data_IF_445410401098
#
_entry.id   IF_445410401098
#
_cell.length_a   1.000
_cell.length_b   1.000
_cell.length_c   1.000
_cell.angle_alpha   90.00
_cell.angle_beta   90.00
_cell.angle_gamma   90.00
#
_symmetry.space_group_name_H-M   'P 1'
#
loop_
_entity.id
_entity.type
_entity.pdbx_description
1 polymer ?
#
# COMPACT_ATOMS: atom_id res chain seq x y z
N UNK A 1 -12.30 -38.81 8.80
CA UNK A 1 -12.16 -37.89 10.28
C UNK A 1 -13.44 -37.12 9.42
N UNK A 2 -14.45 -37.33 10.05
CA UNK A 2 -16.11 -36.19 10.01
C UNK A 2 -15.79 -35.25 10.68
N UNK A 3 -15.27 -34.08 10.12
CA UNK A 3 -14.81 -32.22 10.15
C UNK A 3 -16.68 -32.15 10.55
N UNK A 4 -17.30 -32.18 11.54
CA UNK A 4 -18.67 -31.53 11.52
C UNK A 4 -18.33 -30.82 13.25
N UNK A 5 -17.78 -29.40 12.77
CA UNK A 5 -18.14 -28.48 13.31
C UNK A 5 -19.52 -27.39 12.81
N UNK A 6 -20.80 -27.41 13.61
CA UNK A 6 -21.97 -27.09 13.08
C UNK A 6 -21.72 -25.33 13.26
N UNK A 7 -20.69 -24.95 13.50
CA UNK A 7 -20.14 -23.11 13.87
C UNK A 7 -18.86 -23.42 13.15
N UNK A 8 -18.67 -21.83 11.90
CA UNK A 8 -17.42 -21.46 11.41
C UNK A 8 -17.44 -20.13 12.09
N UNK A 9 -15.83 -20.03 12.79
CA UNK A 9 -16.28 -18.27 13.54
C UNK A 9 -14.91 -17.56 12.42
N UNK A 10 -15.94 -16.70 11.57
CA UNK A 10 -15.64 -15.73 10.79
C UNK A 10 -14.84 -14.75 11.47
N UNK A 11 -13.59 -13.64 11.46
CA UNK A 11 -13.29 -12.73 12.13
C UNK A 11 -12.47 -11.63 10.91
N UNK A 12 -12.57 -10.48 11.09
CA UNK A 12 -11.69 -9.38 10.52
C UNK A 12 -10.11 -10.21 9.73
N UNK A 13 -10.13 -10.08 8.96
CA UNK A 13 -8.36 -10.56 8.40
C UNK A 13 -7.61 -9.52 8.62
N UNK A 14 -7.72 -8.37 9.28
CA UNK A 14 -6.52 -7.26 9.73
C UNK A 14 -6.39 -7.79 10.78
N UNK A 15 -7.04 -8.85 11.72
CA UNK A 15 -6.22 -9.54 12.91
C UNK A 15 -4.91 -10.27 12.70
N UNK A 16 -4.66 -10.51 11.33
CA UNK A 16 -3.45 -11.42 10.83
C UNK A 16 -3.32 -10.20 10.07
N UNK A 17 -3.32 -9.64 8.99
CA UNK A 17 -2.91 -9.25 8.01
C UNK A 17 -3.24 -8.03 7.17
N UNK A 18 -3.56 -6.59 7.22
CA UNK A 18 -4.15 -5.11 6.65
C UNK A 18 -3.96 -5.33 5.58
N UNK A 19 -2.80 -6.36 4.62
CA UNK A 19 -2.27 -6.17 3.12
C UNK A 19 -3.02 -7.60 2.90
N UNK A 20 -4.26 -7.47 2.20
CA UNK A 20 -4.58 -9.01 1.39
C UNK A 20 -3.84 -9.34 0.59
N UNK A 21 -2.47 -10.00 0.38
CA UNK A 21 -2.02 -10.26 -0.95
C UNK A 21 -2.52 -11.72 -0.89
N UNK A 22 -2.65 -12.77 -0.21
CA UNK A 22 -3.21 -13.98 -0.07
C UNK A 22 -3.70 -14.33 -1.43
N UNK A 23 -5.21 -13.98 -1.58
CA UNK A 23 -6.33 -13.84 -2.34
C UNK A 23 -5.51 -13.71 -3.59
N UNK A 24 -4.85 -12.25 -3.71
CA UNK A 24 -4.41 -12.55 -5.07
C UNK A 24 -3.25 -13.36 -5.51
N UNK A 25 -2.35 -13.72 -4.51
CA UNK A 25 -1.31 -14.36 -5.10
C UNK A 25 -1.84 -16.21 -5.57
N UNK A 26 -2.80 -16.50 -5.42
CA UNK A 26 -3.06 -17.74 -5.49
C UNK A 26 -2.57 -18.38 -7.04
N UNK A 27 -2.10 -19.21 -7.46
CA UNK A 27 -1.70 -19.71 -8.54
C UNK A 27 -2.22 -20.05 -9.95
N UNK A 28 -3.88 -19.96 -9.41
CA UNK A 28 -4.75 -20.03 -10.55
C UNK A 28 -5.35 -18.71 -11.17
N UNK A 29 -4.84 -17.29 -10.52
CA UNK A 29 -4.73 -16.06 -10.72
C UNK A 29 -3.68 -15.40 -12.12
N UNK A 30 -2.90 -16.30 -11.97
CA UNK A 30 -1.49 -15.63 -12.41
C UNK A 30 -1.03 -14.21 -12.50
N UNK A 31 -0.79 -14.22 -11.22
CA UNK A 31 -0.81 -12.25 -11.30
C UNK A 31 0.51 -12.56 -11.36
N UNK A 32 0.84 -11.04 -12.57
CA UNK A 32 1.57 -10.56 -12.63
C UNK A 32 2.11 -9.76 -12.32
N UNK A 33 1.36 -8.28 -11.59
CA UNK A 33 1.05 -7.45 -11.44
C UNK A 33 0.72 -6.96 -9.79
N UNK A 34 0.79 -6.76 -8.43
CA UNK A 34 0.50 -6.71 -7.51
C UNK A 34 0.48 -5.20 -7.28
N UNK A 35 -0.99 -4.43 -6.96
CA UNK A 35 -0.55 -3.10 -6.32
C UNK A 35 -1.13 -3.16 -5.03
N UNK A 36 -0.89 -2.63 -4.48
CA UNK A 36 -0.80 -2.71 -2.93
C UNK A 36 -1.48 -1.25 -2.50
N UNK A 37 -2.39 -0.75 -1.99
CA UNK A 37 -2.58 0.48 -1.02
C UNK A 37 -2.65 0.29 0.50
N UNK A 38 -1.79 0.31 1.35
CA UNK A 38 -1.59 -0.11 2.53
C UNK A 38 -2.00 1.17 3.59
N UNK A 39 -2.58 1.29 4.18
CA UNK A 39 -3.73 2.66 5.14
C UNK A 39 -3.25 2.09 6.56
N UNK A 40 -2.48 0.86 6.89
CA UNK A 40 -1.63 0.97 7.93
C UNK A 40 -1.43 1.54 8.91
N UNK A 41 -1.82 1.95 10.32
CA UNK A 41 -1.37 3.13 11.41
C UNK A 41 0.19 2.66 11.24
N UNK A 42 0.92 3.91 11.55
CA UNK A 42 1.77 4.00 12.11
C UNK A 42 2.56 4.75 12.88
N UNK A 43 3.66 4.48 13.45
CA UNK A 43 3.67 5.62 14.92
C UNK A 43 3.67 6.87 15.12
N UNK A 44 4.29 7.97 13.83
CA UNK A 44 3.94 8.79 13.45
C UNK A 44 4.81 9.14 11.86
N UNK A 45 4.40 9.82 11.37
CA UNK A 45 4.80 10.28 9.74
C UNK A 45 6.10 10.54 9.46
N UNK A 46 7.00 10.62 10.29
CA UNK A 46 8.41 10.27 10.37
C UNK A 46 8.57 9.03 10.67
N UNK A 47 8.05 7.88 11.32
CA UNK A 47 8.84 6.49 11.54
C UNK A 47 7.59 5.71 11.32
N UNK A 48 7.14 5.80 9.71
CA UNK A 48 6.63 4.56 8.89
C UNK A 48 6.79 2.82 9.89
N UNK A 49 5.71 2.00 10.05
CA UNK A 49 5.58 0.68 10.07
C UNK A 49 5.39 -0.31 8.91
N UNK A 50 6.53 -0.57 8.58
CA UNK A 50 6.60 -1.90 7.31
C UNK A 50 6.51 -3.08 7.56
N UNK A 51 5.64 -3.28 8.67
CA UNK A 51 5.95 -4.41 9.02
C UNK A 51 4.44 -5.39 8.40
N UNK A 52 3.43 -4.62 8.18
CA UNK A 52 2.67 -5.41 7.04
C UNK A 52 2.91 -5.90 5.63
N UNK A 53 3.57 -5.40 5.01
CA UNK A 53 4.41 -6.09 3.76
C UNK A 53 5.17 -7.54 4.66
N UNK A 54 5.88 -7.25 4.96
CA UNK A 54 6.71 -8.20 5.52
C UNK A 54 6.29 -9.10 5.98
N UNK A 55 5.38 -9.34 6.99
CA UNK A 55 4.24 -10.10 7.10
C UNK A 55 3.26 -10.68 6.19
N UNK A 56 2.79 -9.93 4.75
CA UNK A 56 2.23 -10.57 3.88
C UNK A 56 3.69 -11.74 2.59
N UNK A 57 4.12 -11.10 2.77
CA UNK A 57 5.74 -11.83 2.22
C UNK A 57 5.81 -13.22 2.95
N UNK A 58 5.95 -13.26 4.18
CA UNK A 58 6.16 -14.43 5.11
C UNK A 58 4.98 -15.21 4.99
N UNK A 59 3.75 -14.93 5.09
CA UNK A 59 2.71 -15.08 4.77
C UNK A 59 2.81 -16.46 3.16
N UNK A 60 2.85 -15.28 2.37
CA UNK A 60 2.82 -15.84 0.75
C UNK A 60 3.92 -17.21 0.67
N UNK A 61 5.38 -17.08 1.41
CA UNK A 61 6.57 -17.70 1.57
C UNK A 61 5.64 -19.05 1.97
N UNK A 62 5.44 -19.14 3.53
CA UNK A 62 4.88 -20.28 3.98
C UNK A 62 3.97 -21.17 3.50
N UNK A 63 2.97 -20.22 2.27
CA UNK A 63 1.64 -21.39 2.27
C UNK A 63 2.50 -21.77 0.32
N UNK A 64 3.67 -21.29 0.12
CA UNK A 64 4.07 -21.71 -0.92
C UNK A 64 3.72 -20.89 -2.47
N UNK A 65 3.24 -19.83 -2.12
CA UNK A 65 2.91 -18.86 -2.87
C UNK A 65 3.86 -17.83 -3.60
N UNK A 66 4.48 -17.09 -4.44
CA UNK A 66 5.72 -16.60 -5.03
C UNK A 66 5.12 -14.80 -4.77
N UNK A 67 6.39 -14.67 -3.78
CA UNK A 67 6.62 -13.30 -3.52
C UNK A 67 7.88 -12.61 -3.54
N UNK A 68 7.86 -11.34 -3.46
CA UNK A 68 9.51 -10.62 -4.38
C UNK A 68 10.06 -10.95 -2.97
N UNK A 69 11.52 -10.92 -2.89
CA UNK A 69 12.45 -11.21 -1.98
C UNK A 69 12.64 -9.72 -1.48
N UNK A 70 12.34 -9.71 -0.12
CA UNK A 70 12.44 -8.63 1.15
C UNK A 70 13.76 -8.57 1.78
N UNK A 71 14.62 -7.54 1.61
CA UNK A 71 15.67 -7.45 2.97
C UNK A 71 15.21 -6.76 4.36
N UNK A 72 14.89 -7.84 5.47
CA UNK A 72 14.03 -7.07 6.39
C UNK A 72 14.67 -5.97 7.54
N UNK A 73 15.93 -6.16 7.21
CA UNK A 73 16.95 -5.06 8.00
C UNK A 73 16.84 -3.96 7.13
N UNK A 74 16.81 -3.89 6.25
CA UNK A 74 16.72 -2.52 5.06
C UNK A 74 15.40 -2.21 5.07
N UNK A 75 14.35 -3.06 4.96
CA UNK A 75 13.16 -2.36 5.24
C UNK A 75 12.52 -1.38 6.01
N UNK A 76 12.96 -2.10 7.47
CA UNK A 76 12.60 -1.60 8.82
C UNK A 76 13.38 0.27 9.01
N UNK A 77 14.52 -0.07 8.09
CA UNK A 77 15.43 1.59 8.00
C UNK A 77 14.79 2.15 7.49
N UNK A 78 14.05 1.58 6.41
CA UNK A 78 13.57 2.77 5.28
C UNK A 78 12.82 4.24 5.47
N UNK A 79 13.62 5.12 5.49
CA UNK A 79 12.46 6.30 5.75
C UNK A 79 11.21 5.94 4.69
N UNK A 80 10.32 7.22 5.59
CA UNK A 80 8.90 6.98 4.77
C UNK A 80 8.62 7.13 3.35
N UNK A 81 8.66 6.61 2.80
CA UNK A 81 8.18 6.50 1.16
C UNK A 81 6.92 6.39 0.68
N UNK A 82 6.19 7.07 -0.10
CA UNK A 82 5.24 6.77 -0.64
C UNK A 82 4.69 5.55 -1.60
N UNK A 83 5.99 5.24 -2.42
CA UNK A 83 5.54 4.04 -3.69
C UNK A 83 6.90 3.21 -3.22
N UNK A 84 6.48 1.92 -3.07
CA UNK A 84 7.89 1.12 -3.25
C UNK A 84 7.74 0.10 -3.82
N UNK A 85 8.43 -0.21 -5.11
CA UNK A 85 8.71 -1.78 -5.95
C UNK A 85 9.61 -2.73 -5.63
N UNK A 86 8.77 -3.76 -5.36
CA UNK A 86 9.25 -5.27 -4.93
C UNK A 86 9.27 -6.02 -6.09
N UNK A 87 10.55 -5.98 -6.52
CA UNK A 87 10.75 -7.58 -7.75
C UNK A 87 11.96 -8.38 -7.44
N UNK A 88 11.48 -9.70 -7.78
CA UNK A 88 12.79 -10.43 -7.98
C UNK A 88 13.06 -10.73 -9.41
N UNK A 89 13.98 -10.13 -9.60
CA UNK A 89 14.62 -9.80 -11.12
C UNK A 89 14.94 -11.38 -11.61
N UNK A 90 15.29 -12.97 -10.99
CA UNK A 90 15.65 -13.83 -11.35
C UNK A 90 14.42 -14.99 -11.39
N UNK A 91 13.27 -14.48 -11.04
CA UNK A 91 12.43 -15.49 -10.90
C UNK A 91 11.36 -14.69 -11.52
N UNK A 92 11.12 -15.12 -13.16
CA UNK A 92 10.17 -14.30 -13.96
C UNK A 92 8.94 -14.64 -13.76
N UNK A 93 8.22 -15.64 -12.66
CA UNK A 93 6.85 -16.17 -12.24
C UNK A 93 6.53 -15.48 -11.08
N UNK A 94 7.33 -15.15 -10.64
CA UNK A 94 7.58 -13.57 -9.29
C UNK A 94 6.52 -12.98 -9.52
N UNK A 95 5.47 -12.42 -9.00
CA UNK A 95 4.63 -10.96 -9.46
C UNK A 95 5.92 -9.80 -8.89
N UNK A 96 5.31 -8.65 -9.81
CA UNK A 96 5.85 -7.20 -9.21
C UNK A 96 4.87 -6.94 -8.48
N UNK A 97 5.81 -6.41 -7.37
CA UNK A 97 4.37 -5.69 -6.44
C UNK A 97 4.92 -4.03 -6.28
N UNK A 98 4.07 -3.21 -6.50
CA UNK A 98 4.09 -1.94 -6.22
C UNK A 98 2.88 -2.07 -5.02
N UNK A 99 3.92 -1.05 -4.12
CA UNK A 99 3.44 -0.81 -2.58
C UNK A 99 3.42 0.37 -2.40
N UNK A 100 2.33 1.03 -2.19
CA UNK A 100 1.88 2.57 -1.66
C UNK A 100 1.62 2.76 0.09
N UNK A 101 2.31 3.48 0.38
CA UNK A 101 1.93 3.64 1.61
C UNK A 101 1.23 4.98 2.09
N UNK A 102 0.49 4.87 3.19
CA UNK A 102 -0.44 5.92 3.57
C UNK A 102 1.04 7.24 4.11
N UNK A 103 0.96 8.07 3.48
CA UNK A 103 2.13 9.45 4.29
C UNK A 103 2.14 10.42 3.40
N UNK A 104 1.98 11.46 3.98
CA UNK A 104 2.16 13.09 3.62
C UNK A 104 4.04 13.34 3.63
N UNK A 105 4.40 13.25 2.35
CA UNK A 105 5.57 13.31 1.83
C UNK A 105 6.12 14.44 0.97
N UNK A 106 5.39 14.31 -0.71
CA UNK A 106 5.75 15.13 -1.44
C UNK A 106 4.64 16.36 -1.57
N UNK A 107 3.00 15.59 -1.35
CA UNK A 107 2.21 16.20 -1.25
C UNK A 107 2.12 17.54 -0.16
N UNK A 108 2.48 17.80 0.70
CA UNK A 108 2.66 18.88 1.47
C UNK A 108 3.66 19.73 1.16
N UNK A 109 4.59 19.36 0.48
CA UNK A 109 5.46 20.34 0.01
C UNK A 109 5.31 21.23 -1.72
N UNK A 110 4.09 20.88 -1.63
CA UNK A 110 3.82 21.27 -3.38
C UNK A 110 2.84 22.79 -3.06
N UNK A 111 3.87 23.80 -3.71
CA UNK A 111 3.61 25.23 -3.73
C UNK A 111 2.33 25.22 -4.41
N UNK A 112 1.43 26.53 -3.81
CA UNK A 112 0.64 26.66 -4.45
C UNK A 112 -0.54 25.60 -4.91
N UNK A 113 -0.62 24.61 -4.07
CA UNK A 113 -1.82 23.43 -4.32
C UNK A 113 -2.81 24.04 -4.22
N UNK A 114 -3.81 23.45 -4.96
CA UNK A 114 -5.61 23.74 -5.33
C UNK A 114 -6.22 22.55 -4.76
N UNK A 115 -7.04 22.00 -4.00
CA UNK A 115 -7.85 20.73 -4.10
C UNK A 115 -8.60 20.83 -5.67
N UNK A 116 -8.80 19.44 -5.97
CA UNK A 116 -10.09 19.39 -7.10
C UNK A 116 -11.48 19.69 -6.47
N UNK A 117 -11.74 19.01 -4.95
CA UNK A 117 -12.99 19.13 -4.72
C UNK A 117 -13.18 19.62 -3.32
N UNK A 118 -12.01 20.51 -2.69
CA UNK A 118 -12.35 21.31 -1.26
C UNK A 118 -13.71 22.39 -1.52
N UNK A 119 -14.65 22.21 -0.42
CA UNK A 119 -15.59 23.47 -0.48
C UNK A 119 -15.47 24.67 0.71
N UNK A 120 -14.81 23.42 1.70
CA UNK A 120 -14.61 24.08 2.87
C UNK A 120 -13.33 25.26 3.16
N UNK A 121 -13.50 26.45 3.47
CA UNK A 121 -11.94 27.12 3.88
C UNK A 121 -11.24 26.61 4.42
N UNK A 122 -9.85 26.73 4.36
CA UNK A 122 -8.50 26.14 4.84
C UNK A 122 -8.26 27.58 6.33
N UNK A 123 -8.33 26.53 7.31
CA UNK A 123 -7.93 27.68 8.39
C UNK A 123 -6.63 28.79 8.62
N UNK A 124 -7.31 30.26 9.07
CA UNK A 124 -6.04 31.31 9.09
C UNK A 124 -4.76 30.85 9.25
N UNK A 125 -3.29 30.64 8.58
CA UNK A 125 -1.98 30.24 8.62
C UNK A 125 -2.29 28.83 8.67
N UNK A 126 -2.99 28.29 7.80
CA UNK A 126 -2.36 26.54 7.83
C UNK A 126 -2.36 27.03 6.17
N UNK A 127 -2.06 25.52 5.38
CA UNK A 127 -2.64 25.04 3.82
C UNK A 127 -2.99 24.03 3.75
N UNK A 128 -3.56 23.78 2.43
CA UNK A 128 -4.59 22.57 2.60
C UNK A 128 -3.63 21.22 2.96
N UNK A 129 -2.43 21.26 1.57
CA UNK A 129 -1.63 19.65 1.94
C UNK A 129 -1.12 19.38 3.18
N UNK A 130 -0.32 20.76 3.83
CA UNK A 130 0.92 20.39 4.75
C UNK A 130 -0.26 19.73 6.37
N UNK A 131 -0.48 18.58 6.42
CA UNK A 131 -0.94 18.51 7.50
C UNK A 131 -0.24 17.09 7.88
N UNK A 132 -0.53 16.44 9.04
CA UNK A 132 0.43 14.66 9.67
C UNK A 132 -0.92 14.12 9.69
N UNK A 133 -0.94 12.81 9.34
CA UNK A 133 -1.35 11.57 9.47
C UNK A 133 -1.17 10.84 10.51
N UNK A 134 -0.26 10.49 10.92
CA UNK A 134 -0.23 10.01 12.33
C UNK A 134 0.03 10.62 13.33
N UNK A 135 -0.86 11.13 14.10
CA UNK A 135 -0.58 12.33 15.31
C UNK A 135 -1.85 11.84 16.11
N UNK A 136 -2.15 12.30 17.65
CA UNK A 136 -2.80 11.75 18.80
C UNK A 136 -4.24 13.06 18.41
N UNK A 137 -3.85 13.72 17.65
CA UNK A 137 -4.65 14.94 17.27
C UNK A 137 -5.05 15.07 16.03
N UNK A 138 -4.80 13.89 14.82
CA UNK A 138 -5.30 13.86 13.61
C UNK A 138 -6.74 12.72 13.97
N UNK A 139 -7.62 13.19 13.01
CA UNK A 139 -9.04 12.54 12.63
C UNK A 139 -8.57 11.10 12.08
N UNK A 140 -7.75 11.17 11.18
CA UNK A 140 -7.26 10.06 10.81
C UNK A 140 -6.78 8.60 11.51
N UNK A 141 -7.25 8.20 13.05
CA UNK A 141 -7.48 6.82 13.73
C UNK A 141 -8.24 6.14 13.20
N UNK A 142 -7.74 4.92 13.26
CA UNK A 142 -8.84 3.80 12.50
C UNK A 142 -9.58 3.54 13.81
N UNK A 143 -10.18 4.27 14.75
CA UNK A 143 -10.93 4.49 15.79
C UNK A 143 -12.12 5.86 15.48
N UNK A 144 -11.48 6.53 14.82
CA UNK A 144 -12.34 7.61 14.46
C UNK A 144 -13.43 7.35 13.35
N UNK A 145 -14.58 8.13 13.55
CA UNK A 145 -15.40 7.48 12.03
C UNK A 145 -16.23 8.86 12.02
N UNK A 146 -15.62 10.28 12.39
CA UNK A 146 -16.38 11.13 12.10
C UNK A 146 -15.11 12.09 11.96
N UNK A 147 -15.48 12.50 10.16
CA UNK A 147 -14.63 13.04 9.78
C UNK A 147 -15.02 14.56 9.24
N UNK A 148 -14.33 15.70 9.09
CA UNK A 148 -14.64 16.97 8.75
C UNK A 148 -14.40 16.96 6.95
N UNK A 149 -15.16 17.31 6.80
CA UNK A 149 -14.72 17.80 4.87
C UNK A 149 -14.09 18.24 4.62
N UNK A 150 -12.80 18.77 5.31
CA UNK A 150 -11.92 19.65 5.18
C UNK A 150 -10.75 18.42 5.33
N UNK A 151 -11.15 17.29 6.25
CA UNK A 151 -10.16 16.32 6.87
C UNK A 151 -10.12 15.25 5.78
N UNK A 152 -11.62 14.74 5.71
CA UNK A 152 -11.94 13.97 4.33
C UNK A 152 -11.08 14.20 2.80
N UNK A 153 -11.21 15.39 2.75
CA UNK A 153 -10.76 16.07 1.30
C UNK A 153 -8.75 15.77 1.33
N UNK A 154 -9.16 16.31 2.33
CA UNK A 154 -7.35 16.19 2.49
C UNK A 154 -6.36 15.19 2.25
N UNK A 155 -7.11 14.23 2.92
CA UNK A 155 -6.71 12.73 3.09
C UNK A 155 -6.95 11.89 1.20
N UNK A 156 -7.78 12.14 0.83
CA UNK A 156 -8.47 11.84 -0.32
C UNK A 156 -7.64 12.62 -1.59
N UNK A 157 -7.10 14.27 -1.49
CA UNK A 157 -6.19 14.35 -2.09
C UNK A 157 -4.82 13.83 -2.37
N UNK A 158 -4.61 13.80 -1.05
CA UNK A 158 -3.07 13.30 -0.81
C UNK A 158 -3.24 11.93 -1.26
N UNK A 159 -3.89 10.91 -1.56
CA UNK A 159 -3.79 9.41 -1.96
C UNK A 159 -4.16 9.99 -3.84
N UNK A 160 -4.86 10.78 -3.83
CA UNK A 160 -4.93 10.73 -5.17
C UNK A 160 -3.39 11.65 -6.22
N UNK A 161 -2.36 12.14 -4.89
CA UNK A 161 -1.47 12.81 -5.59
C UNK A 161 -0.40 11.69 -5.33
N UNK A 162 -0.47 10.57 -4.67
CA UNK A 162 0.53 9.65 -4.26
C UNK A 162 0.48 8.58 -5.68
N UNK A 163 -0.64 8.34 -5.82
CA UNK A 163 -1.10 7.31 -6.99
C UNK A 163 -0.75 7.99 -8.50
N UNK A 164 -0.91 9.47 -8.60
CA UNK A 164 -0.96 10.24 -9.88
C UNK A 164 0.40 10.49 -10.25
N UNK A 165 0.96 10.74 -8.78
CA UNK A 165 2.44 11.44 -9.16
C UNK A 165 3.48 10.34 -9.85
N UNK A 166 3.07 8.76 -9.11
CA UNK A 166 3.61 7.69 -9.69
C UNK A 166 3.15 7.18 -10.71
N UNK A 167 2.56 7.43 -11.76
CA UNK A 167 2.42 6.99 -12.84
C UNK A 167 3.30 6.20 -14.41
N UNK A 168 4.09 7.26 -13.84
CA UNK A 168 5.35 6.74 -14.47
C UNK A 168 5.99 5.25 -14.12
N UNK A 169 6.13 5.45 -12.90
CA UNK A 169 6.69 3.97 -12.03
C UNK A 169 5.84 3.07 -12.04
N UNK A 170 4.24 3.12 -12.41
CA UNK A 170 3.34 1.86 -12.73
C UNK A 170 3.11 1.33 -14.21
N UNK A 171 3.67 2.63 -15.04
CA UNK A 171 3.72 2.04 -16.42
C UNK A 171 5.08 1.19 -16.54
N UNK A 172 6.30 1.80 -15.86
CA UNK A 172 7.60 1.25 -16.43
C UNK A 172 7.39 -0.76 -15.47
N UNK A 173 6.36 -0.46 -14.54
CA UNK A 173 6.54 -1.90 -14.33
C UNK A 173 5.71 -2.94 -14.78
N UNK A 174 4.64 -2.18 -15.45
CA UNK A 174 3.69 -2.82 -16.41
C UNK A 174 4.34 -3.68 -17.25
N UNK A 175 5.04 -2.33 -17.99
CA UNK A 175 6.46 -2.60 -19.13
C UNK A 175 7.15 -4.05 -18.76
N UNK A 176 7.65 -4.32 -17.53
CA UNK A 176 8.52 -4.81 -17.38
C UNK A 176 7.98 -6.62 -17.30
N UNK A 177 6.80 -6.47 -16.54
CA UNK A 177 5.89 -7.40 -16.07
C UNK A 177 5.11 -8.22 -17.36
N UNK A 178 5.21 -7.49 -18.74
CA UNK A 178 5.18 -7.75 -20.01
C UNK A 178 6.18 -8.99 -20.65
N UNK A 179 7.27 -8.31 -19.90
CA UNK A 179 8.52 -8.75 -20.58
C UNK A 179 8.68 -10.07 -20.13
N UNK A 180 8.41 -10.44 -19.05
CA UNK A 180 8.35 -11.67 -18.43
C UNK A 180 7.84 -12.14 -18.71
N UNK A 181 6.39 -11.47 -18.89
CA UNK A 181 5.22 -12.97 -19.43
C UNK A 181 5.58 -13.18 -20.60
N UNK A 182 6.49 -12.50 -21.64
CA UNK A 182 6.57 -12.42 -23.01
C UNK A 182 7.48 -13.96 -22.75
N UNK A 183 8.76 -13.79 -22.30
CA UNK A 183 9.77 -14.72 -21.82
C UNK A 183 9.31 -16.14 -21.37
N UNK A 184 8.41 -16.21 -20.11
CA UNK A 184 7.60 -17.09 -19.79
C UNK A 184 6.87 -18.07 -20.87
N UNK A 185 6.06 -17.09 -21.68
CA UNK A 185 5.02 -18.12 -22.84
C UNK A 185 6.13 -18.46 -24.17
N UNK A 186 7.24 -17.79 -23.63
CA UNK A 186 8.31 -18.38 -25.05
C UNK A 186 9.41 -19.62 -24.79
N UNK A 187 9.10 -19.92 -23.60
CA UNK A 187 9.80 -20.84 -22.86
C UNK A 187 9.07 -22.34 -22.79
N UNK A 188 7.94 -22.22 -23.00
CA UNK A 188 6.87 -23.00 -23.36
C UNK A 188 6.54 -23.69 -24.53
#
# INVERSE_FOLDING_TARGET
MSIRRKVISVVDAGVLCNVPTDVMLRPQRATDVLIVTDFSGSPSDDKMDYSQIMVAAVQAWQNGMKFPSINFQKMVNLPPKECIVLEDVNDDECPIVIWFTLCNKTFRNLKNFKPRNSTEPIPDGETFNDFNVFTKETAYSTFDFDYTALEFDRLNEMMYHTITSHLSTIKDVLKRATEKKRKRLAAV
#
